data_IF_579399307386
#
_entry.id   IF_579399307386
#
_cell.length_a   1.000
_cell.length_b   1.000
_cell.length_c   1.000
_cell.angle_alpha   90.00
_cell.angle_beta   90.00
_cell.angle_gamma   90.00
#
_symmetry.space_group_name_H-M   'P 1'
#
loop_
_entity.id
_entity.type
_entity.pdbx_description
1 polymer ?
#
# COMPACT_ATOMS: atom_id res chain seq x y z
N UNK A 1 28.37 -2.28 31.93
CA UNK A 1 27.40 -3.03 31.68
C UNK A 1 26.48 -2.31 30.95
N UNK A 2 26.36 -2.53 29.48
CA UNK A 2 26.26 -1.03 28.66
C UNK A 2 24.70 -1.45 28.79
N UNK A 3 23.54 -0.69 29.19
CA UNK A 3 22.48 -1.40 29.02
C UNK A 3 21.49 -1.01 27.10
N UNK A 4 21.70 -2.16 26.97
CA UNK A 4 21.12 -1.45 25.64
C UNK A 4 19.41 -1.39 25.64
N UNK A 5 19.73 0.21 25.51
CA UNK A 5 18.29 0.53 25.14
C UNK A 5 17.34 0.32 24.28
N UNK A 6 16.31 -0.58 25.01
CA UNK A 6 15.57 -1.10 23.78
C UNK A 6 14.97 -0.47 22.72
N UNK A 7 15.60 -0.36 21.63
CA UNK A 7 15.05 0.98 20.71
C UNK A 7 13.21 0.37 20.62
N UNK A 8 12.86 1.43 20.98
CA UNK A 8 10.94 1.33 21.19
C UNK A 8 10.85 1.32 19.27
N UNK A 9 10.49 -0.15 19.07
CA UNK A 9 10.10 -0.10 17.71
C UNK A 9 8.51 0.70 17.57
N UNK A 10 7.80 0.86 16.29
CA UNK A 10 6.92 2.00 16.39
C UNK A 10 6.13 1.24 15.63
N UNK A 11 6.40 -0.67 15.39
CA UNK A 11 5.58 -0.87 14.26
C UNK A 11 5.39 -2.19 15.03
N UNK A 12 4.57 -3.13 14.95
CA UNK A 12 4.97 -4.57 15.66
C UNK A 12 5.76 -5.49 15.38
N UNK A 13 5.87 -6.64 15.78
CA UNK A 13 6.85 -7.48 15.04
C UNK A 13 5.92 -8.41 14.04
N UNK A 14 6.10 -8.60 12.92
CA UNK A 14 6.06 -8.91 11.70
C UNK A 14 5.20 -10.45 11.79
N UNK A 15 3.99 -10.76 11.41
CA UNK A 15 3.67 -12.45 11.91
C UNK A 15 3.38 -12.59 10.22
N UNK A 16 4.46 -12.35 9.18
CA UNK A 16 4.57 -12.61 7.72
C UNK A 16 5.55 -14.08 7.95
N UNK A 17 5.44 -14.59 6.83
CA UNK A 17 6.06 -15.92 6.33
C UNK A 17 7.97 -15.42 5.69
N UNK A 18 8.44 -16.37 7.30
CA UNK A 18 9.72 -15.93 7.17
C UNK A 18 10.06 -16.37 5.99
N UNK A 19 9.91 -15.96 4.56
CA UNK A 19 10.14 -16.72 3.11
C UNK A 19 10.85 -15.87 2.17
N UNK A 20 11.00 -16.28 0.92
CA UNK A 20 11.92 -15.43 -0.38
C UNK A 20 10.15 -14.73 -0.96
N UNK A 21 9.25 -15.08 -0.82
CA UNK A 21 7.89 -14.28 -1.47
C UNK A 21 7.53 -13.03 -0.83
N UNK A 22 7.53 -13.10 0.74
CA UNK A 22 7.80 -12.54 1.47
C UNK A 22 8.55 -10.73 1.32
N UNK A 23 9.74 -11.74 1.07
CA UNK A 23 11.22 -10.24 0.93
C UNK A 23 10.84 -10.01 -0.74
N UNK A 24 10.45 -10.69 -1.75
CA UNK A 24 10.28 -9.98 -3.06
C UNK A 24 9.22 -8.96 -3.03
N UNK A 25 8.01 -9.03 -2.20
CA UNK A 25 7.07 -8.48 -2.04
C UNK A 25 7.68 -6.71 -1.49
N UNK A 26 8.38 -6.78 -0.16
CA UNK A 26 8.76 -5.93 0.55
C UNK A 26 9.87 -4.90 -0.59
N UNK A 27 10.34 -5.75 -1.07
CA UNK A 27 11.58 -5.57 -1.90
C UNK A 27 10.85 -3.92 -2.97
N UNK A 28 9.71 -4.74 -4.27
CA UNK A 28 9.29 -3.89 -4.70
C UNK A 28 8.35 -3.01 -4.12
N UNK A 29 8.09 -2.99 -3.54
CA UNK A 29 7.21 -1.93 -1.99
C UNK A 29 8.29 -0.75 -2.10
N UNK A 30 9.48 -1.41 -1.39
CA UNK A 30 10.09 -0.07 -1.45
C UNK A 30 11.24 0.33 -2.96
N UNK A 31 11.30 -0.19 -3.91
CA UNK A 31 11.57 0.40 -4.92
C UNK A 31 10.64 1.57 -5.64
N UNK A 32 9.20 1.26 -5.25
CA UNK A 32 8.45 2.05 -5.99
C UNK A 32 7.85 2.63 -4.79
N UNK A 33 8.37 2.71 -3.34
CA UNK A 33 8.46 4.21 -2.14
C UNK A 33 9.73 5.09 -3.21
N UNK A 34 10.71 4.49 -3.49
CA UNK A 34 11.48 5.38 -3.92
C UNK A 34 11.49 6.54 -5.43
N UNK A 35 10.29 5.81 -5.82
CA UNK A 35 10.20 6.04 -7.30
C UNK A 35 8.97 7.54 -6.83
N UNK A 36 7.81 7.21 -5.80
CA UNK A 36 6.58 7.95 -5.56
C UNK A 36 7.72 9.26 -4.78
N UNK A 37 8.27 8.90 -3.69
CA UNK A 37 9.62 9.60 -3.37
C UNK A 37 10.26 11.07 -4.40
N UNK A 38 10.81 10.30 -5.69
CA UNK A 38 11.12 11.29 -6.19
C UNK A 38 10.44 11.97 -6.86
N UNK A 39 9.64 11.53 -7.43
CA UNK A 39 8.25 12.08 -7.68
C UNK A 39 7.43 13.23 -7.32
N UNK A 40 7.68 13.39 -6.16
CA UNK A 40 6.95 14.46 -5.06
C UNK A 40 7.97 15.47 -4.49
N UNK A 41 9.63 15.01 -4.63
CA UNK A 41 10.41 15.92 -4.81
C UNK A 41 10.23 17.47 -5.47
N UNK A 42 10.79 18.73 -5.09
CA UNK A 42 11.03 19.82 -5.83
C UNK A 42 12.16 19.83 -6.80
N UNK A 43 11.97 20.49 -7.61
CA UNK A 43 13.00 19.99 -9.25
C UNK A 43 14.48 20.33 -8.72
N UNK A 44 14.33 21.73 -8.01
CA UNK A 44 15.75 22.46 -7.19
C UNK A 44 16.46 21.51 -6.35
N UNK A 45 15.66 20.15 -5.54
CA UNK A 45 16.28 19.46 -4.99
C UNK A 45 16.96 18.46 -5.43
N UNK A 46 18.00 18.58 -6.34
CA UNK A 46 18.94 17.81 -7.07
C UNK A 46 19.21 16.69 -6.51
N UNK A 47 20.06 17.19 -4.95
CA UNK A 47 20.55 16.28 -4.82
C UNK A 47 19.82 14.55 -3.87
N UNK A 48 18.49 14.99 -3.50
CA UNK A 48 17.53 14.46 -3.07
C UNK A 48 17.07 13.55 -3.73
N UNK A 49 16.49 14.09 -5.46
CA UNK A 49 16.41 13.86 -6.37
C UNK A 49 17.12 12.00 -6.61
N UNK A 50 18.59 12.43 -6.55
CA UNK A 50 19.71 11.70 -7.41
C UNK A 50 19.86 10.70 -6.13
N UNK A 51 19.68 10.81 -4.72
CA UNK A 51 19.44 9.93 -3.70
C UNK A 51 18.41 9.10 -3.70
N UNK A 52 17.20 9.88 -4.30
CA UNK A 52 15.85 8.79 -4.27
C UNK A 52 16.06 7.91 -5.75
N UNK A 53 16.88 8.45 -6.44
CA UNK A 53 17.02 7.52 -8.21
C UNK A 53 17.89 6.34 -7.86
N UNK A 54 18.84 6.73 -6.81
CA UNK A 54 19.54 5.78 -6.13
C UNK A 54 19.36 4.17 -5.80
N UNK A 55 18.45 5.28 -4.89
CA UNK A 55 17.44 3.63 -4.31
C UNK A 55 16.71 3.02 -5.31
N UNK A 56 15.94 3.54 -5.96
CA UNK A 56 15.08 2.56 -7.10
C UNK A 56 15.89 1.74 -7.31
N UNK A 57 17.16 2.30 -8.18
CA UNK A 57 18.19 1.26 -9.20
C UNK A 57 18.75 -0.04 -7.84
N UNK A 58 19.13 0.26 -6.87
CA UNK A 58 19.47 -0.48 -5.87
C UNK A 58 18.41 -1.05 -5.55
N UNK A 59 17.07 -0.96 -4.91
CA UNK A 59 16.10 -1.99 -4.43
C UNK A 59 15.44 -2.71 -5.78
N UNK A 60 15.69 -2.30 -7.49
CA UNK A 60 15.63 -2.78 -8.39
C UNK A 60 16.30 -3.89 -8.81
N UNK A 61 18.01 -3.90 -8.58
CA UNK A 61 19.08 -4.72 -8.75
C UNK A 61 18.55 -5.83 -7.68
N UNK A 62 18.45 -5.43 -6.41
CA UNK A 62 17.77 -6.56 -5.55
C UNK A 62 16.72 -7.45 -6.04
N UNK A 63 15.54 -6.73 -6.36
CA UNK A 63 14.47 -7.19 -7.01
C UNK A 63 15.25 -8.36 -7.79
N UNK A 64 15.70 -8.08 -9.21
CA UNK A 64 16.14 -8.74 -10.08
C UNK A 64 17.12 -9.96 -9.73
N UNK A 65 17.85 -9.87 -8.47
CA UNK A 65 18.81 -10.82 -8.18
C UNK A 65 17.74 -11.77 -7.34
N UNK A 66 16.71 -11.34 -6.41
CA UNK A 66 15.65 -11.94 -5.75
C UNK A 66 15.36 -13.39 -6.64
N UNK A 67 14.44 -13.00 -8.17
CA UNK A 67 14.28 -13.68 -9.16
C UNK A 67 15.03 -14.77 -9.42
N UNK A 68 16.29 -14.86 -8.70
CA UNK A 68 17.57 -15.70 -9.64
C UNK A 68 17.96 -16.51 -8.58
N UNK A 69 17.64 -16.53 -7.41
CA UNK A 69 17.68 -17.32 -6.27
C UNK A 69 18.39 -18.77 -6.63
N UNK A 70 19.02 -19.56 -5.71
CA UNK A 70 19.44 -20.89 -6.55
C UNK A 70 19.60 -21.51 -4.90
N UNK A 71 20.12 -21.07 -4.05
CA UNK A 71 20.29 -21.47 -2.73
C UNK A 71 19.69 -20.81 -1.43
N UNK A 72 19.85 -21.23 -0.51
CA UNK A 72 19.84 -21.03 1.06
C UNK A 72 20.89 -19.66 1.51
N UNK A 73 21.93 -20.19 0.79
CA UNK A 73 23.50 -18.98 1.15
C UNK A 73 22.83 -17.94 0.60
N UNK A 74 22.47 -18.10 -1.07
CA UNK A 74 22.34 -16.81 -1.82
C UNK A 74 21.53 -16.01 -1.50
N UNK A 75 19.96 -16.94 -0.30
CA UNK A 75 19.03 -15.94 -0.37
C UNK A 75 19.49 -15.41 1.63
N UNK A 76 20.59 -15.71 1.93
CA UNK A 76 20.98 -14.79 3.50
C UNK A 76 21.72 -13.74 2.63
N UNK A 77 22.71 -13.78 1.92
CA UNK A 77 22.95 -12.90 1.53
C UNK A 77 22.19 -11.47 0.67
N UNK A 78 21.00 -12.06 0.16
CA UNK A 78 20.11 -11.23 -0.28
C UNK A 78 19.28 -10.35 0.69
N UNK A 79 18.95 -11.39 1.75
CA UNK A 79 18.31 -10.32 3.15
C UNK A 79 19.10 -9.21 4.15
N UNK A 80 20.60 -10.13 4.11
CA UNK A 80 21.55 -9.16 4.61
C UNK A 80 21.95 -7.70 3.97
N UNK A 81 21.90 -7.82 2.64
CA UNK A 81 22.13 -6.47 1.87
C UNK A 81 21.09 -5.76 1.07
N UNK A 82 19.69 -6.15 1.41
CA UNK A 82 18.30 -5.88 1.34
C UNK A 82 18.49 -4.98 2.74
N UNK A 83 18.50 -5.34 4.13
CA UNK A 83 18.62 -5.34 5.70
C UNK A 83 19.55 -3.63 5.72
N UNK A 84 20.87 -3.33 4.83
CA UNK A 84 21.98 -2.59 4.72
C UNK A 84 21.00 -1.56 4.39
N UNK A 85 20.48 -1.87 2.85
CA UNK A 85 20.03 -0.53 1.50
C UNK A 85 18.49 -0.05 2.38
N UNK A 86 18.08 -0.85 3.42
CA UNK A 86 16.87 -0.39 4.22
C UNK A 86 16.80 0.37 4.97
N UNK A 87 17.64 0.16 5.91
CA UNK A 87 18.60 1.29 6.50
C UNK A 87 18.72 2.68 6.94
N UNK A 88 19.43 2.61 5.30
CA UNK A 88 19.46 3.61 4.85
C UNK A 88 18.63 4.49 4.03
N UNK A 89 17.43 3.41 3.51
CA UNK A 89 16.06 4.59 2.85
C UNK A 89 15.18 4.84 3.92
N UNK A 90 15.45 3.92 4.63
CA UNK A 90 14.51 4.58 6.25
C UNK A 90 14.79 5.80 6.82
N UNK A 91 15.95 5.82 7.21
CA UNK A 91 16.70 6.83 7.28
C UNK A 91 16.14 8.55 6.31
N UNK A 92 16.38 8.24 5.56
CA UNK A 92 16.14 8.63 4.41
C UNK A 92 15.13 9.13 4.22
N UNK A 93 13.56 8.52 4.39
CA UNK A 93 12.64 8.79 4.67
C UNK A 93 12.25 9.45 5.88
N UNK A 94 12.67 9.34 7.22
CA UNK A 94 12.74 9.87 8.28
C UNK A 94 13.25 11.30 7.94
N UNK A 95 14.48 11.46 7.40
CA UNK A 95 15.21 12.87 7.22
C UNK A 95 14.25 13.82 6.22
N UNK A 96 13.38 13.39 5.20
CA UNK A 96 12.27 13.88 4.21
C UNK A 96 11.45 14.41 5.37
N UNK A 97 10.72 13.60 6.05
CA UNK A 97 9.92 14.32 6.96
C UNK A 97 10.51 15.36 7.66
N UNK A 98 10.92 14.74 8.36
CA UNK A 98 11.86 15.99 9.58
C UNK A 98 12.01 17.35 8.64
N UNK A 99 12.61 17.21 7.64
CA UNK A 99 12.93 18.42 7.13
C UNK A 99 11.46 19.21 6.36
N UNK A 100 10.29 18.46 6.29
CA UNK A 100 8.77 18.81 6.00
C UNK A 100 7.90 19.31 7.08
N UNK A 101 8.72 18.67 8.22
CA UNK A 101 7.89 19.24 9.51
C UNK A 101 8.52 20.23 9.91
N UNK A 102 9.79 20.68 9.57
CA UNK A 102 10.49 22.08 9.78
C UNK A 102 10.45 23.17 8.61
N UNK A 103 9.52 22.72 7.93
CA UNK A 103 8.95 23.28 6.70
C UNK A 103 10.69 24.29 5.49
N UNK A 104 11.78 23.10 5.84
CA UNK A 104 12.49 23.15 4.97
C UNK A 104 12.93 22.50 3.70
N UNK A 105 11.39 21.47 3.55
CA UNK A 105 11.35 20.96 2.29
C UNK A 105 9.83 20.95 1.80
N UNK A 106 9.88 21.36 0.43
CA UNK A 106 8.49 21.43 0.54
C UNK A 106 8.05 20.58 -0.84
N UNK A 107 7.33 20.70 -2.10
CA UNK A 107 6.76 19.36 -2.86
C UNK A 107 5.65 18.55 -2.16
N UNK A 108 5.45 17.81 -3.17
CA UNK A 108 3.85 17.10 -3.03
C UNK A 108 3.84 15.38 -2.27
N UNK A 109 5.06 15.38 -1.81
CA UNK A 109 5.35 13.98 -0.95
C UNK A 109 4.05 14.66 0.65
N UNK A 110 3.06 13.96 0.59
CA UNK A 110 2.66 14.21 2.18
C UNK A 110 3.53 14.08 3.14
N UNK A 111 3.53 14.40 4.28
CA UNK A 111 4.43 14.08 5.67
C UNK A 111 3.85 13.05 6.08
N UNK A 112 2.20 13.09 6.12
CA UNK A 112 1.90 11.27 6.62
C UNK A 112 2.31 10.35 5.98
N UNK A 113 2.46 10.77 4.54
CA UNK A 113 2.75 9.93 3.22
C UNK A 113 4.42 9.16 3.50
N UNK A 114 5.17 9.63 4.32
CA UNK A 114 6.60 10.08 4.24
C UNK A 114 6.63 9.24 5.60
N UNK A 115 6.00 9.31 6.73
CA UNK A 115 5.85 8.72 7.89
C UNK A 115 4.93 7.37 7.47
N UNK A 116 4.14 6.80 6.76
CA UNK A 116 3.42 5.75 6.36
C UNK A 116 4.38 4.75 5.77
N UNK A 117 5.14 5.20 4.67
CA UNK A 117 6.25 4.76 3.91
C UNK A 117 7.41 4.15 4.75
N UNK A 118 7.43 4.98 5.56
CA UNK A 118 8.91 4.78 6.64
C UNK A 118 8.27 3.84 8.06
N UNK A 119 7.22 3.59 8.59
CA UNK A 119 6.63 2.64 8.67
C UNK A 119 6.73 1.10 8.00
N UNK A 120 6.53 1.39 7.19
CA UNK A 120 6.60 -0.01 5.99
C UNK A 120 8.03 -0.56 6.18
N UNK A 121 9.07 0.48 6.16
CA UNK A 121 10.22 0.13 6.04
C UNK A 121 10.75 -0.34 7.17
N UNK A 122 10.17 0.23 8.52
CA UNK A 122 10.69 -0.29 10.03
C UNK A 122 10.15 -1.66 10.02
N UNK A 123 8.94 -2.04 9.94
CA UNK A 123 8.18 -3.58 9.27
C UNK A 123 8.82 -4.76 8.80
N UNK A 124 9.11 -3.82 7.64
CA UNK A 124 10.32 -4.83 6.76
C UNK A 124 11.42 -5.56 7.70
N UNK A 125 11.98 -4.21 8.03
CA UNK A 125 13.89 -4.51 9.03
C UNK A 125 12.93 -5.34 10.02
N UNK A 126 12.22 -5.24 10.65
CA UNK A 126 11.67 -6.40 11.86
C UNK A 126 11.68 -7.97 11.03
N UNK A 127 11.41 -8.05 9.71
CA UNK A 127 10.62 -9.12 8.81
C UNK A 127 12.08 -9.71 8.77
N UNK A 128 13.31 -8.62 7.87
CA UNK A 128 14.49 -9.26 7.90
C UNK A 128 15.11 -10.08 9.39
N UNK A 129 15.17 -8.93 10.16
CA UNK A 129 15.73 -9.27 11.75
C UNK A 129 15.22 -10.66 11.96
N UNK A 130 14.11 -11.62 11.79
CA UNK A 130 13.28 -12.51 12.41
C UNK A 130 13.57 -13.47 10.99
N UNK A 131 13.94 -13.16 10.32
CA UNK A 131 14.55 -14.44 8.96
C UNK A 131 16.41 -14.70 9.52
N UNK A 132 16.93 -13.47 9.52
CA UNK A 132 18.65 -13.91 10.65
C UNK A 132 18.46 -14.51 11.73
N UNK A 133 17.28 -14.05 13.15
CA UNK A 133 17.30 -15.05 14.08
C UNK A 133 16.81 -15.87 14.18
N UNK A 134 15.84 -16.76 13.34
CA UNK A 134 14.77 -17.36 13.63
C UNK A 134 13.80 -16.97 14.55
N UNK A 135 12.81 -17.97 14.46
CA UNK A 135 11.73 -17.18 15.24
C UNK A 135 11.40 -17.08 16.70
N UNK A 136 10.93 -16.09 16.45
CA UNK A 136 10.35 -15.04 18.09
C UNK A 136 8.77 -16.06 18.18
N UNK A 137 8.95 -16.41 19.20
CA UNK A 137 7.98 -17.19 20.13
C UNK A 137 6.52 -16.15 19.64
N UNK A 138 5.14 -16.21 19.45
CA UNK A 138 4.24 -15.19 19.28
C UNK A 138 3.18 -15.36 20.86
N UNK A 139 3.49 -14.14 21.03
CA UNK A 139 2.74 -13.77 22.44
C UNK A 139 1.33 -13.63 21.79
N UNK A 140 0.37 -14.24 23.43
CA UNK A 140 -1.28 -13.59 23.17
C UNK A 140 -0.81 -11.85 23.03
N UNK A 141 -2.12 -11.56 21.44
CA UNK A 141 -2.11 -10.67 20.88
C UNK A 141 -1.26 -9.93 19.52
N UNK A 142 -0.30 -10.84 19.19
CA UNK A 142 0.36 -10.66 17.99
C UNK A 142 -0.51 -10.27 16.93
N UNK A 143 -1.34 -11.55 16.55
CA UNK A 143 -2.48 -11.23 15.64
C UNK A 143 -3.29 -9.98 15.50
N UNK A 144 -3.37 -9.49 17.09
CA UNK A 144 -4.35 -7.92 16.99
C UNK A 144 -3.30 -6.84 16.57
N UNK A 145 -2.10 -7.14 17.08
CA UNK A 145 -1.06 -6.18 16.63
C UNK A 145 -0.31 -6.22 15.02
N UNK A 146 -0.68 -7.02 14.75
CA UNK A 146 -0.80 -7.43 12.87
C UNK A 146 -1.91 -6.52 12.23
N UNK A 147 -2.91 -6.60 13.05
CA UNK A 147 -4.19 -5.83 12.35
C UNK A 147 -4.01 -4.80 12.48
N UNK A 148 -3.65 -4.02 13.92
CA UNK A 148 -3.44 -2.76 13.98
C UNK A 148 -2.10 -2.28 12.86
N UNK A 149 -1.39 -3.01 12.51
CA UNK A 149 -0.82 -1.94 11.56
C UNK A 149 -1.13 -1.74 10.38
N UNK A 150 -1.89 -3.14 9.86
CA UNK A 150 -2.28 -2.64 8.29
C UNK A 150 -3.41 -2.04 8.48
N UNK A 151 -4.64 -1.91 9.32
CA UNK A 151 -5.20 -1.30 9.48
C UNK A 151 -5.37 0.52 9.54
N UNK A 152 -4.06 1.11 9.87
CA UNK A 152 -3.07 1.85 9.95
C UNK A 152 -3.29 2.32 8.50
N UNK A 153 -2.76 1.10 7.74
CA UNK A 153 -1.65 1.36 6.76
C UNK A 153 -2.86 1.55 5.59
N UNK A 154 -3.98 0.95 5.65
CA UNK A 154 -5.07 0.46 4.73
C UNK A 154 -6.15 2.22 4.73
N UNK A 155 -6.06 2.64 6.12
CA UNK A 155 -6.78 3.98 6.79
C UNK A 155 -6.13 5.33 5.84
N UNK A 156 -4.53 5.05 6.23
CA UNK A 156 -3.90 6.24 5.25
C UNK A 156 -4.14 6.11 3.95
N UNK A 157 -3.90 5.09 3.53
CA UNK A 157 -4.55 5.08 1.71
C UNK A 157 -5.86 5.36 1.72
N UNK A 158 -6.94 5.42 1.88
CA UNK A 158 -8.09 5.81 1.67
C UNK A 158 -7.91 6.97 1.56
N UNK A 159 -7.08 7.84 2.77
CA UNK A 159 -6.81 9.27 2.84
C UNK A 159 -5.64 9.78 1.25
N UNK A 160 -5.29 9.03 1.47
CA UNK A 160 -4.84 9.41 0.44
C UNK A 160 -5.02 9.79 -1.05
N UNK A 161 -5.84 8.20 -1.37
CA UNK A 161 -6.71 8.58 -2.42
C UNK A 161 -7.82 9.72 -2.64
N UNK A 162 -8.91 9.86 -1.60
CA UNK A 162 -9.34 10.90 -1.10
C UNK A 162 -8.91 12.32 -1.02
N UNK A 163 -7.61 12.83 -0.98
CA UNK A 163 -6.78 13.70 -1.33
C UNK A 163 -6.22 13.96 -2.44
N UNK A 164 -5.56 13.01 -3.34
CA UNK A 164 -5.19 12.90 -4.75
C UNK A 164 -6.66 12.79 -5.69
N UNK A 165 -7.50 12.62 -5.15
CA UNK A 165 -8.66 12.75 -6.26
C UNK A 165 -8.46 14.14 -6.59
N UNK A 166 -8.95 14.68 -7.81
CA UNK A 166 -9.46 15.90 -8.32
C UNK A 166 -11.17 16.55 -7.49
N UNK A 167 -11.40 17.47 -7.56
CA UNK A 167 -12.41 17.72 -6.43
C UNK A 167 -13.57 17.99 -7.11
N UNK A 168 -13.45 17.47 -8.23
CA UNK A 168 -14.92 17.39 -9.00
C UNK A 168 -15.28 15.76 -8.91
N UNK A 169 -14.67 15.22 -8.81
CA UNK A 169 -15.14 13.79 -8.30
C UNK A 169 -15.52 13.42 -7.30
N UNK A 170 -16.79 14.13 -6.92
CA UNK A 170 -17.55 14.31 -5.80
C UNK A 170 -17.62 13.02 -5.33
N UNK A 171 -18.30 12.13 -6.03
CA UNK A 171 -18.66 10.71 -5.08
C UNK A 171 -17.99 10.00 -5.30
N UNK A 172 -16.63 9.88 -5.89
CA UNK A 172 -15.20 8.87 -5.07
C UNK A 172 -14.64 9.11 -4.24
N UNK A 173 -14.69 10.75 -3.91
CA UNK A 173 -14.20 11.58 -2.78
C UNK A 173 -14.84 11.14 -1.21
N UNK A 174 -16.42 11.20 -1.47
CA UNK A 174 -17.11 10.82 -0.36
C UNK A 174 -16.86 9.07 -0.35
N UNK A 175 -16.55 8.41 -1.16
CA UNK A 175 -16.44 6.65 -1.41
C UNK A 175 -15.30 6.57 -0.23
N UNK A 176 -13.91 7.15 -0.91
CA UNK A 176 -12.94 7.36 0.01
C UNK A 176 -12.73 7.80 1.03
N UNK A 177 -13.37 8.93 1.58
CA UNK A 177 -13.55 9.33 2.64
C UNK A 177 -14.31 8.22 3.79
N UNK A 178 -14.98 7.67 3.67
CA UNK A 178 -16.03 6.70 4.34
C UNK A 178 -15.58 5.18 4.39
N UNK A 179 -14.52 4.83 3.63
CA UNK A 179 -13.37 3.62 4.13
C UNK A 179 -12.24 4.66 4.91
N UNK A 180 -11.63 5.53 4.82
CA UNK A 180 -11.24 6.39 6.12
C UNK A 180 -12.10 6.42 7.42
N UNK A 181 -12.84 6.44 7.33
CA UNK A 181 -13.46 6.71 8.70
C UNK A 181 -14.08 4.76 9.30
N UNK A 182 -14.50 4.54 7.99
CA UNK A 182 -14.39 2.78 8.85
C UNK A 182 -13.24 2.26 8.97
N UNK A 183 -11.75 2.44 8.21
CA UNK A 183 -10.83 1.68 8.67
C UNK A 183 -10.19 2.76 9.81
N UNK A 184 -9.98 3.94 10.00
CA UNK A 184 -9.65 4.30 11.96
C UNK A 184 -10.52 3.56 12.63
N UNK A 185 -11.89 3.47 12.46
CA UNK A 185 -12.68 2.90 13.70
C UNK A 185 -12.25 1.78 13.38
N UNK A 186 -12.07 0.04 12.90
CA UNK A 186 -11.28 -0.67 12.76
C UNK A 186 -10.23 -0.46 13.66
N UNK A 187 -9.30 0.25 13.05
CA UNK A 187 -7.51 0.64 13.47
C UNK A 187 -8.24 1.01 15.52
N UNK A 188 -8.92 1.04 15.76
CA UNK A 188 -9.13 2.10 17.27
C UNK A 188 -9.24 0.86 17.91
N UNK A 189 -10.74 -0.21 17.35
CA UNK A 189 -11.08 -1.29 17.93
C UNK A 189 -9.84 -2.09 18.02
N UNK A 190 -8.88 -2.38 16.71
CA UNK A 190 -8.01 -3.25 17.10
C UNK A 190 -7.23 -2.80 18.35
N UNK A 191 -6.86 -1.63 18.38
CA UNK A 191 -5.63 -1.02 19.74
C UNK A 191 -6.58 -1.83 20.56
N UNK A 192 -7.27 -1.31 21.18
CA UNK A 192 -8.37 -2.20 22.23
C UNK A 192 -8.00 -3.68 22.51
N UNK A 193 -8.52 -4.19 21.40
CA UNK A 193 -7.92 -5.69 21.25
C UNK A 193 -6.37 -6.27 21.61
N UNK A 194 -5.84 -5.10 21.04
CA UNK A 194 -3.91 -5.67 21.47
C UNK A 194 -4.20 -5.33 22.71
N UNK A 195 -4.50 -4.82 23.66
CA UNK A 195 -4.39 -4.73 24.68
C UNK A 195 -4.93 -5.23 25.42
N UNK A 196 -6.26 -5.76 25.37
CA UNK A 196 -6.99 -6.65 26.13
C UNK A 196 -6.21 -7.84 26.16
N UNK A 197 -5.78 -8.38 24.51
CA UNK A 197 -5.49 -9.89 24.51
C UNK A 197 -3.62 -10.10 25.21
N UNK A 198 -3.45 -8.85 25.28
CA UNK A 198 -2.09 -9.32 26.10
C UNK A 198 -1.88 -9.97 26.75
N UNK A 199 -1.15 -11.14 26.72
CA UNK A 199 -0.80 -12.56 27.39
C UNK A 199 -1.76 -13.52 27.45
N UNK A 200 -2.97 -13.30 26.95
CA UNK A 200 -4.33 -14.10 26.85
C UNK A 200 -4.62 -14.84 25.52
N UNK A 201 -5.51 -16.03 25.80
CA UNK A 201 -5.88 -16.56 24.53
C UNK A 201 -7.19 -15.69 23.78
N UNK A 202 -6.95 -16.03 22.39
CA UNK A 202 -8.19 -14.98 21.73
C UNK A 202 -9.61 -15.50 22.12
N UNK A 203 -10.19 -14.61 21.97
CA UNK A 203 -12.24 -14.76 22.90
C UNK A 203 -12.82 -14.63 20.95
N UNK A 204 -13.91 -15.25 21.22
CA UNK A 204 -15.20 -15.28 20.29
C UNK A 204 -15.17 -13.86 19.84
N UNK A 205 -15.42 -12.69 20.59
CA UNK A 205 -15.19 -11.41 20.20
C UNK A 205 -14.39 -10.73 18.90
N UNK A 206 -13.18 -11.12 19.17
CA UNK A 206 -12.20 -11.21 18.73
C UNK A 206 -12.03 -11.72 17.26
N UNK A 207 -12.78 -13.11 17.45
CA UNK A 207 -12.73 -13.84 16.13
C UNK A 207 -13.80 -13.10 15.06
N UNK A 208 -14.82 -12.59 15.92
CA UNK A 208 -15.59 -12.22 14.59
C UNK A 208 -15.24 -10.56 13.97
N UNK A 209 -14.51 -9.70 15.28
CA UNK A 209 -13.59 -8.72 14.35
C UNK A 209 -12.75 -9.06 13.39
N UNK A 210 -11.97 -9.71 13.42
CA UNK A 210 -11.15 -10.50 12.18
C UNK A 210 -11.89 -10.78 11.36
N UNK A 211 -13.23 -11.18 10.78
CA UNK A 211 -14.09 -11.39 10.19
C UNK A 211 -14.61 -9.76 9.58
N UNK A 212 -15.02 -9.18 10.56
CA UNK A 212 -15.48 -7.40 10.19
C UNK A 212 -14.09 -6.63 9.59
N UNK A 213 -13.17 -7.20 9.88
CA UNK A 213 -12.01 -6.33 8.92
C UNK A 213 -11.56 -6.89 7.56
N UNK A 214 -11.69 -8.45 7.96
CA UNK A 214 -11.81 -9.15 5.86
C UNK A 214 -12.85 -8.58 5.40
N UNK A 215 -13.86 -8.37 5.71
CA UNK A 215 -14.86 -8.07 4.90
C UNK A 215 -14.75 -6.52 4.15
N UNK A 216 -14.70 -5.35 5.33
CA UNK A 216 -13.48 -3.89 5.05
C UNK A 216 -12.75 -4.10 3.85
N UNK A 217 -11.31 -5.31 4.59
CA UNK A 217 -10.31 -5.21 3.66
C UNK A 217 -10.47 -5.67 2.42
N UNK A 218 -11.85 -6.45 2.09
CA UNK A 218 -11.94 -6.93 0.66
C UNK A 218 -12.90 -6.05 -0.36
N UNK A 219 -13.34 -4.79 0.49
CA UNK A 219 -14.47 -4.11 -0.31
C UNK A 219 -13.00 -2.78 -0.56
N UNK A 220 -11.94 -2.41 0.43
CA UNK A 220 -11.23 -1.74 -0.54
C UNK A 220 -10.12 -1.93 -0.91
N UNK A 221 -10.17 -3.35 -1.36
CA UNK A 221 -9.22 -3.80 -1.90
C UNK A 221 -10.01 -3.48 -3.50
N UNK A 222 -11.13 -3.93 -4.07
CA UNK A 222 -11.77 -3.98 -4.82
C UNK A 222 -12.33 -2.45 -5.20
N UNK A 223 -12.84 -1.79 -4.55
CA UNK A 223 -12.71 0.12 -4.98
C UNK A 223 -11.26 0.43 -5.29
N UNK A 224 -10.22 -0.08 -4.60
CA UNK A 224 -8.46 0.42 -5.41
C UNK A 224 -8.47 -0.53 -6.68
N UNK A 225 -8.98 -1.43 -7.08
CA UNK A 225 -8.58 -2.24 -8.27
C UNK A 225 -9.33 -1.53 -9.13
N UNK A 226 -10.83 -1.02 -9.40
CA UNK A 226 -12.07 -0.05 -9.84
C UNK A 226 -10.93 1.49 -10.05
N UNK A 227 -10.29 1.82 -8.77
CA UNK A 227 -9.55 3.08 -9.00
C UNK A 227 -8.05 2.95 -10.34
N UNK A 228 -7.78 2.11 -10.50
CA UNK A 228 -6.65 1.63 -11.08
C UNK A 228 -6.95 1.26 -12.39
N UNK A 229 -8.09 0.77 -12.47
CA UNK A 229 -8.80 0.36 -14.00
C UNK A 229 -9.60 1.97 -14.57
N UNK A 230 -9.89 2.38 -14.03
CA UNK A 230 -10.07 3.92 -14.31
C UNK A 230 -9.50 4.76 -14.65
N UNK A 231 -8.29 4.93 -13.72
CA UNK A 231 -6.60 5.59 -14.20
C UNK A 231 -6.17 5.36 -14.97
N UNK A 232 -6.08 4.22 -15.44
CA UNK A 232 -5.40 3.60 -17.01
C UNK A 232 -6.02 3.64 -17.72
N UNK A 233 -7.76 3.76 -18.03
CA UNK A 233 -8.34 4.24 -19.02
C UNK A 233 -8.75 5.32 -19.67
N UNK A 234 -7.99 6.59 -18.09
CA UNK A 234 -8.32 8.10 -18.30
C UNK A 234 -9.52 8.04 -18.19
N UNK A 235 -10.57 7.45 -17.58
CA UNK A 235 -11.66 7.47 -16.98
C UNK A 235 -11.89 8.15 -15.69
N UNK A 236 -10.83 8.51 -14.94
CA UNK A 236 -10.50 9.16 -13.62
C UNK A 236 -10.24 10.50 -13.27
N UNK A 237 -10.41 11.87 -12.96
CA UNK A 237 -9.58 12.52 -12.65
C UNK A 237 -9.29 12.81 -11.55
N UNK A 238 -7.62 13.18 -11.19
CA UNK A 238 -6.55 13.26 -10.42
C UNK A 238 -5.03 13.19 -10.46
N UNK A 239 -4.58 12.97 -9.38
CA UNK A 239 -2.95 12.91 -9.14
C UNK A 239 -2.53 11.50 -8.63
N UNK A 240 -3.37 10.23 -9.14
CA UNK A 240 -2.82 9.21 -8.62
C UNK A 240 -2.26 8.65 -9.44
N UNK A 241 -0.75 8.33 -9.53
CA UNK A 241 -0.48 7.74 -10.55
C UNK A 241 -0.88 5.79 -10.84
N UNK A 242 -1.45 5.67 -12.56
CA UNK A 242 -1.61 4.24 -11.81
C UNK A 242 -0.36 3.32 -11.27
N UNK A 243 0.52 3.50 -11.30
CA UNK A 243 1.24 2.71 -10.00
C UNK A 243 1.41 2.70 -8.99
N UNK A 244 1.01 4.08 -8.40
CA UNK A 244 0.27 4.04 -7.06
C UNK A 244 -0.63 3.27 -6.78
N UNK A 245 -1.74 3.19 -7.73
CA UNK A 245 -2.96 2.59 -7.50
C UNK A 245 -2.91 1.50 -7.30
N UNK A 246 -2.17 0.97 -8.25
CA UNK A 246 -1.90 -0.65 -8.37
C UNK A 246 -0.99 -0.87 -6.96
N UNK A 247 0.09 -0.19 -6.56
CA UNK A 247 0.80 -0.13 -5.30
C UNK A 247 -0.12 -0.67 -4.04
N UNK A 248 -0.49 0.53 -3.87
CA UNK A 248 -1.84 0.46 -2.69
C UNK A 248 -2.82 -0.67 -2.48
N UNK A 249 -3.40 -1.39 -4.31
CA UNK A 249 -3.85 -2.23 -4.09
C UNK A 249 -3.42 -3.37 -3.62
N UNK A 250 -2.13 -4.03 -4.60
CA UNK A 250 -0.97 -5.38 -3.94
C UNK A 250 -0.97 -5.38 -2.12
N UNK A 251 -0.81 -4.04 -1.51
CA UNK A 251 -0.74 -4.08 -0.11
C UNK A 251 -2.33 -4.25 0.51
N UNK A 252 -3.33 -4.09 -0.10
CA UNK A 252 -4.59 -4.64 0.57
C UNK A 252 -4.89 -6.48 -0.25
N UNK A 253 -4.43 -6.73 -1.00
CA UNK A 253 -4.58 -8.11 -1.58
C UNK A 253 -3.31 -8.81 -0.36
N UNK A 254 -2.29 -8.13 0.08
CA UNK A 254 -1.33 -9.27 0.84
C UNK A 254 -1.73 -8.89 2.32
N UNK A 255 -2.33 -8.10 2.78
CA UNK A 255 -3.12 -8.03 3.85
C UNK A 255 -4.24 -9.21 4.17
N UNK A 256 -5.25 -9.24 2.90
CA UNK A 256 -5.82 -10.25 3.11
C UNK A 256 -5.13 -11.95 2.72
N UNK A 257 -4.28 -11.88 2.50
CA UNK A 257 -3.66 -13.37 2.69
C UNK A 257 -3.01 -13.44 3.73
N UNK A 258 -2.82 -12.09 4.87
CA UNK A 258 -2.62 -12.31 6.45
C UNK A 258 -3.21 -12.96 6.74
N UNK A 259 -4.57 -12.29 6.68
CA UNK A 259 -5.92 -12.69 7.35
C UNK A 259 -6.16 -14.49 7.06
N UNK A 260 -6.08 -14.20 5.58
CA UNK A 260 -6.10 -15.89 5.70
C UNK A 260 -5.79 -16.51 6.29
N UNK A 261 -4.21 -16.86 6.32
CA UNK A 261 -2.95 -17.42 7.19
C UNK A 261 -3.67 -17.54 8.47
N UNK A 262 -3.91 -16.17 9.16
CA UNK A 262 -4.45 -16.48 10.46
C UNK A 262 -5.58 -17.04 10.67
N UNK A 263 -6.58 -16.90 9.94
CA UNK A 263 -7.79 -18.03 10.06
C UNK A 263 -7.59 -19.60 9.65
N UNK A 264 -6.94 -19.86 9.05
CA UNK A 264 -6.30 -20.75 8.76
C UNK A 264 -5.03 -21.96 9.90
N UNK A 265 -4.81 -21.13 10.82
CA UNK A 265 -4.06 -21.36 11.79
C UNK A 265 -2.52 -21.69 11.46
N UNK A 266 -2.26 -21.18 9.98
CA UNK A 266 -0.98 -21.36 9.16
C UNK A 266 -0.09 -20.55 10.18
N UNK A 267 -0.54 -19.64 10.74
CA UNK A 267 0.45 -18.47 11.53
C UNK A 267 0.61 -19.15 12.93
N UNK A 268 1.26 -20.51 13.27
CA UNK A 268 0.92 -21.16 14.60
C UNK A 268 1.80 -19.83 15.73
N UNK A 269 1.29 -19.53 16.70
CA UNK A 269 2.01 -19.18 17.90
C UNK A 269 2.97 -20.48 18.25
N UNK A 270 4.06 -20.08 18.39
CA UNK A 270 4.61 -20.95 19.24
C UNK A 270 4.72 -20.22 20.60
N UNK A 271 3.37 -20.84 21.79
CA UNK A 271 3.39 -20.14 22.75
C UNK A 271 4.76 -20.31 23.66
N UNK A 272 5.25 -19.27 24.67
CA UNK A 272 6.51 -19.92 25.45
C UNK A 272 6.60 -20.38 26.54
N UNK A 273 5.04 -21.42 26.92
CA UNK A 273 4.82 -22.41 27.57
C UNK A 273 5.10 -23.83 27.08
N UNK A 274 5.77 -23.48 25.73
CA UNK A 274 6.54 -25.03 25.33
C UNK A 274 7.96 -24.75 25.27
N UNK A 275 8.44 -24.00 26.59
CA UNK A 275 9.53 -23.77 27.26
C UNK A 275 10.46 -24.61 28.03
N UNK A 276 9.21 -25.23 29.23
CA UNK A 276 9.12 -26.16 29.97
C UNK A 276 8.78 -27.37 29.30
N UNK A 277 10.19 -28.27 29.53
CA UNK A 277 9.77 -29.84 29.41
C UNK A 277 9.22 -29.96 28.07
N UNK A 278 10.63 -31.39 27.40
CA UNK A 278 11.03 -32.32 27.23
C UNK A 278 12.25 -32.42 26.92
N UNK A 279 13.33 -33.65 27.65
CA UNK A 279 13.66 -34.16 27.40
C UNK A 279 13.45 -35.66 26.09
N UNK A 280 14.04 -36.02 24.82
CA UNK A 280 14.22 -37.70 24.66
C UNK A 280 12.95 -37.57 23.13
N UNK A 281 12.89 -38.46 22.33
CA UNK A 281 13.75 -38.17 20.76
C UNK A 281 13.08 -38.38 19.86
N UNK A 282 12.69 -37.51 18.53
CA UNK A 282 12.62 -38.31 17.17
C UNK A 282 12.21 -39.85 16.70
N UNK A 283 10.90 -38.81 16.17
CA UNK A 283 10.55 -39.88 15.00
C UNK A 283 10.07 -39.41 13.78
N UNK A 284 11.10 -39.91 12.98
CA UNK A 284 11.16 -39.21 11.29
C UNK A 284 10.36 -40.31 10.48
N UNK A 285 8.70 -40.15 10.68
CA UNK A 285 8.33 -41.24 9.04
C UNK A 285 6.37 -40.30 9.46
N UNK A 286 5.75 -39.61 8.90
CA UNK A 286 5.66 -40.26 7.51
C UNK A 286 4.60 -39.31 6.69
N UNK A 287 5.80 -38.61 5.55
CA UNK A 287 5.32 -38.17 4.26
C UNK A 287 4.99 -38.98 3.16
N UNK A 288 4.38 -39.88 2.81
CA UNK A 288 4.34 -40.23 1.84
C UNK A 288 2.42 -41.04 1.88
N UNK A 289 1.82 -40.91 0.95
CA UNK A 289 0.29 -41.31 1.03
C UNK A 289 -0.91 -40.37 0.42
N UNK A 290 -0.68 -39.13 0.20
CA UNK A 290 -1.85 -38.90 -0.46
C UNK A 290 -1.68 -38.69 -1.97
N UNK A 291 -1.76 -39.76 -2.76
CA UNK A 291 -2.06 -39.72 -4.26
C UNK A 291 -3.41 -39.53 -4.52
N UNK A 292 -3.23 -38.65 -5.37
CA UNK A 292 -4.55 -38.82 -6.18
C UNK A 292 -6.24 -39.39 -5.96
N UNK A 293 -6.94 -38.79 -5.96
CA UNK A 293 -8.41 -39.18 -6.62
C UNK A 293 -9.76 -39.21 -5.10
N UNK A 294 -10.26 -37.73 -5.19
CA UNK A 294 -11.73 -37.85 -4.75
C UNK A 294 -11.92 -36.43 -4.60
N UNK A 295 -12.53 -35.78 -5.74
CA UNK A 295 -12.93 -34.82 -6.11
C UNK A 295 -14.01 -34.58 -7.07
N UNK A 296 -14.93 -35.44 -7.10
CA UNK A 296 -15.47 -35.46 -8.03
C UNK A 296 -17.38 -36.08 -7.61
N UNK A 297 -17.88 -36.09 -6.23
CA UNK A 297 -18.81 -36.77 -5.26
C UNK A 297 -19.28 -36.24 -5.05
N UNK A 298 -19.54 -34.29 -5.28
CA UNK A 298 -20.29 -33.34 -4.15
C UNK A 298 -21.19 -32.45 -5.30
N UNK A 299 -21.62 -32.70 -6.23
CA UNK A 299 -22.80 -32.33 -7.19
C UNK A 299 -23.57 -32.44 -7.57
N UNK A 300 -24.72 -32.83 -6.62
CA UNK A 300 -26.15 -33.06 -7.00
C UNK A 300 -27.03 -33.40 -5.53
N UNK A 301 -27.23 -32.20 -5.43
CA UNK A 301 -28.42 -31.98 -4.45
C UNK A 301 -29.23 -30.91 -4.85
N UNK A 302 -30.46 -30.88 -5.93
CA UNK A 302 -31.17 -30.76 -6.09
C UNK A 302 -32.16 -30.01 -4.76
N UNK A 303 -31.99 -28.59 -5.00
CA UNK A 303 -33.33 -27.87 -4.11
C UNK A 303 -34.24 -27.08 -4.78
N UNK A 304 -35.41 -27.52 -4.65
CA UNK A 304 -36.70 -26.75 -5.72
C UNK A 304 -36.61 -25.43 -5.70
N UNK A 305 -36.88 -24.77 -6.42
CA UNK A 305 -36.90 -22.95 -6.43
C UNK A 305 -37.95 -22.55 -5.80
N UNK A 306 -38.08 -21.85 -4.90
CA UNK A 306 -39.71 -21.29 -4.27
C UNK A 306 -39.55 -19.60 -4.74
N UNK A 307 -40.18 -19.61 -5.74
CA UNK A 307 -40.30 -18.60 -6.34
C UNK A 307 -41.09 -17.64 -5.73
N UNK A 308 -40.44 -16.11 -4.87
CA UNK A 308 -40.59 -15.18 -4.18
C UNK A 308 -41.31 -13.91 -5.03
N UNK A 309 -41.64 -13.05 -5.10
CA UNK A 309 -42.49 -11.82 -6.18
C UNK A 309 -41.86 -10.77 -6.18
N UNK A 310 -41.59 -10.25 -6.78
CA UNK A 310 -40.45 -9.15 -6.79
C UNK A 310 -41.41 -7.66 -6.69
N UNK A 311 -40.99 -7.00 -5.77
CA UNK A 311 -41.25 -5.61 -5.15
C UNK A 311 -41.61 -4.36 -5.96
N UNK A 312 -42.84 -4.32 -6.12
CA UNK A 312 -43.64 -2.98 -7.33
C UNK A 312 -42.90 -1.68 -6.93
N UNK A 313 -42.17 -1.22 -7.79
CA UNK A 313 -42.06 0.39 -7.76
C UNK A 313 -42.84 1.16 -6.98
N UNK A 314 -43.02 1.87 -6.17
CA UNK A 314 -43.80 3.07 -5.62
C UNK A 314 -43.60 4.93 -5.93
N UNK A 315 -44.00 4.95 -7.17
CA UNK A 315 -43.94 6.50 -7.82
C UNK A 315 -44.14 7.49 -6.16
N UNK A 316 -42.49 8.72 -6.27
CA UNK A 316 -43.40 9.65 -5.60
C UNK A 316 -44.67 10.52 -5.72
N UNK A 317 -44.93 10.44 -3.71
CA UNK A 317 -46.32 11.49 -4.09
C UNK A 317 -45.82 12.69 -3.59
N UNK A 318 -46.18 13.51 -4.37
CA UNK A 318 -45.84 14.86 -3.74
C UNK A 318 -46.36 15.14 -2.61
N UNK A 319 -45.66 15.68 -1.11
CA UNK A 319 -46.33 16.44 0.04
C UNK A 319 -46.33 17.86 0.38
N UNK A 320 -46.97 18.52 -0.14
CA UNK A 320 -47.57 20.25 -0.06
C UNK A 320 -46.99 20.46 1.55
N UNK A 321 -46.10 21.18 1.33
CA UNK A 321 -45.53 21.25 2.98
C UNK A 321 -46.61 22.92 3.39
N UNK A 322 -46.95 23.27 4.40
CA UNK A 322 -48.32 24.48 4.64
C UNK A 322 -47.30 25.45 4.56
N UNK A 323 -47.81 27.16 3.82
CA UNK A 323 -47.05 28.12 3.70
C UNK A 323 -47.50 28.98 5.38
N UNK A 324 -46.57 29.16 6.47
CA UNK A 324 -46.48 30.08 7.10
C UNK A 324 -46.35 31.90 6.53
N UNK A 325 -47.54 32.07 7.24
CA UNK A 325 -47.52 33.58 6.80
C UNK A 325 -46.86 34.65 7.75
N UNK A 326 -45.66 35.34 7.19
CA UNK A 326 -45.14 35.68 8.01
C UNK A 326 -45.76 37.64 6.76
N UNK A 327 -45.64 38.77 7.84
CA UNK A 327 -46.83 39.90 7.63
C UNK A 327 -45.56 40.92 6.57
N UNK A 328 -46.40 41.14 6.00
CA UNK A 328 -45.59 42.96 5.36
C UNK A 328 -45.34 44.19 5.71
N UNK A 329 -44.60 44.98 6.03
CA UNK A 329 -44.61 46.46 5.81
C UNK A 329 -42.26 46.55 6.68
N UNK A 330 -42.13 47.46 5.53
CA UNK A 330 -40.71 47.84 6.04
C UNK A 330 -40.66 48.47 4.61
N UNK A 331 -40.63 49.42 3.65
CA UNK A 331 -39.80 50.30 2.60
C UNK A 331 -38.39 50.80 3.32
N UNK A 332 -37.45 50.81 2.42
CA UNK A 332 -36.18 50.87 2.84
C UNK A 332 -35.67 50.76 1.57
N UNK A 333 -34.99 51.89 1.17
CA UNK A 333 -34.23 51.90 -0.13
C UNK A 333 -33.21 51.58 -0.71
N UNK A 334 -32.51 51.15 -1.58
CA UNK A 334 -31.10 51.16 -2.14
C UNK A 334 -29.89 50.63 -2.17
N UNK A 335 -29.49 50.34 -3.32
CA UNK A 335 -28.08 50.17 -4.21
C UNK A 335 -27.62 48.81 -4.65
N UNK A 336 -28.01 48.04 -5.35
CA UNK A 336 -27.27 47.38 -6.57
C UNK A 336 -25.51 48.13 -6.53
N UNK A 337 -25.03 47.66 -6.35
CA UNK A 337 -23.24 47.05 -6.94
C UNK A 337 -23.21 45.96 -7.60
N UNK A 338 -22.69 46.06 -9.17
CA UNK A 338 -22.41 44.83 -9.67
C UNK A 338 -20.60 45.28 -9.57
N UNK A 339 -19.95 44.80 -9.55
CA UNK A 339 -18.45 44.85 -9.72
C UNK A 339 -18.18 44.10 -11.25
N UNK A 340 -18.18 45.25 -12.30
CA UNK A 340 -17.65 44.76 -13.37
C UNK A 340 -15.71 44.29 -13.26
N UNK A 341 -15.63 43.07 -13.93
CA UNK A 341 -13.81 43.26 -13.81
C UNK A 341 -14.16 42.75 -15.23
N UNK A 342 -13.15 43.42 -15.83
CA UNK A 342 -12.99 43.81 -17.41
C UNK A 342 -11.23 43.08 -17.13
N UNK A 343 -10.71 41.88 -17.72
CA UNK A 343 -9.29 41.95 -17.89
C UNK A 343 -9.37 42.22 -19.15
N UNK A 344 -8.36 43.06 -19.74
CA UNK A 344 -7.58 43.08 -21.00
C UNK A 344 -6.30 42.79 -20.80
N UNK A 345 -5.98 41.25 -21.44
CA UNK A 345 -4.98 40.46 -21.09
C UNK A 345 -4.87 39.98 -22.89
N UNK A 346 -3.75 40.78 -23.37
CA UNK A 346 -3.48 40.75 -25.04
C UNK A 346 -2.97 38.86 -25.42
N UNK A 347 -3.52 38.50 -26.12
CA UNK A 347 -2.91 37.14 -26.92
C UNK A 347 -1.66 37.50 -27.46
N UNK A 348 -0.64 36.48 -27.06
CA UNK A 348 0.12 36.11 -28.09
C UNK A 348 -0.19 34.77 -28.90
N UNK A 349 -0.25 35.21 -30.19
CA UNK A 349 -0.18 33.90 -31.17
C UNK A 349 0.98 33.23 -30.89
N UNK A 350 1.46 32.33 -30.80
CA UNK A 350 2.46 31.25 -31.06
C UNK A 350 2.04 30.47 -32.35
N UNK A 351 2.75 30.22 -32.99
CA UNK A 351 2.39 29.43 -34.20
C UNK A 351 2.97 27.96 -33.84
N UNK A 352 1.81 27.15 -33.99
CA UNK A 352 2.67 25.66 -33.97
C UNK A 352 2.40 24.99 -35.26
N UNK A 353 3.39 24.53 -36.15
CA UNK A 353 3.78 23.93 -36.92
C UNK A 353 3.00 22.18 -36.92
N UNK A 354 2.37 21.99 -37.00
CA UNK A 354 1.63 20.76 -37.54
C UNK A 354 2.06 20.02 -38.95
N UNK A 355 2.97 19.35 -38.83
CA UNK A 355 3.32 18.18 -39.94
C UNK A 355 2.48 16.92 -39.87
N UNK A 356 1.79 16.99 -41.20
CA UNK A 356 0.62 16.01 -41.37
C UNK A 356 1.45 14.70 -41.54
N UNK A 357 1.05 13.63 -40.65
CA UNK A 357 1.57 12.20 -40.64
C UNK A 357 0.03 11.85 -41.36
N UNK A 358 -0.34 11.48 -42.53
CA UNK A 358 -1.80 10.84 -43.55
C UNK A 358 -1.22 9.48 -43.14
N UNK A 359 -2.63 8.73 -42.62
CA UNK A 359 -2.68 7.26 -42.70
C UNK A 359 -3.31 6.54 -43.85
N UNK A 360 -2.51 5.56 -43.95
CA UNK A 360 -3.14 4.80 -45.25
C UNK A 360 -3.26 3.38 -45.13
N UNK A 361 -4.41 2.90 -44.71
CA UNK A 361 -4.39 1.40 -44.33
C UNK A 361 -4.16 0.66 -45.97
N UNK A 362 -3.22 -0.97 -45.96
CA UNK A 362 -3.02 -1.64 -46.63
C UNK A 362 -2.56 -2.73 -46.20
N UNK A 363 -3.16 -3.91 -46.60
CA UNK A 363 -2.80 -5.25 -46.15
C UNK A 363 -1.51 -6.05 -46.83
N UNK A 364 -1.07 -7.14 -45.54
CA UNK A 364 -0.21 -8.13 -46.44
C UNK A 364 0.69 -8.38 -47.27
N UNK A 365 2.02 -8.59 -46.72
CA UNK A 365 2.63 -9.80 -46.81
C UNK A 365 4.19 -9.81 -45.93
N UNK A 366 4.72 -11.69 -45.65
CA UNK A 366 5.79 -11.56 -45.91
C UNK A 366 7.34 -11.20 -46.13
N UNK A 367 7.78 -10.97 -45.07
CA UNK A 367 9.35 -12.41 -45.07
C UNK A 367 10.60 -11.39 -44.69
N UNK A 368 11.65 -11.55 -43.67
CA UNK A 368 12.96 -11.74 -43.60
C UNK A 368 13.01 -10.42 -42.77
N UNK A 369 13.90 -11.11 -41.57
CA UNK A 369 15.11 -10.82 -40.59
C UNK A 369 15.73 -9.58 -40.69
N UNK A 370 16.05 -8.26 -39.68
CA UNK A 370 16.31 -7.51 -39.48
C UNK A 370 16.80 -7.32 -38.01
N UNK A 371 18.16 -7.99 -37.87
CA UNK A 371 19.18 -7.82 -36.03
C UNK A 371 18.59 -6.32 -35.96
N UNK A 372 18.18 -5.61 -35.41
CA UNK A 372 18.58 -4.39 -34.87
C UNK A 372 19.45 -4.40 -33.40
N UNK A 373 20.67 -4.09 -33.93
CA UNK A 373 22.16 -4.45 -32.52
C UNK A 373 21.85 -2.95 -31.71
N UNK A 374 20.77 -3.85 -30.44
CA UNK A 374 20.80 -2.94 -29.28
C UNK A 374 22.29 -3.19 -28.45
N UNK A 375 23.31 -1.99 -28.56
CA UNK A 375 24.51 -1.69 -28.00
C UNK A 375 23.95 -1.95 -26.22
N UNK A 376 24.04 -2.60 -25.76
CA UNK A 376 23.97 -2.75 -24.53
C UNK A 376 24.92 -1.84 -23.75
N UNK A 377 24.30 -0.66 -23.28
CA UNK A 377 24.96 0.19 -22.42
C UNK A 377 25.58 -0.63 -20.79
N UNK A 378 26.50 -1.30 -20.90
CA UNK A 378 27.30 -1.90 -19.21
C UNK A 378 27.32 -0.67 -18.27
N UNK A 379 26.10 -0.58 -17.14
CA UNK A 379 26.16 -0.03 -16.26
C UNK A 379 26.92 -0.46 -15.23
N UNK A 380 28.01 -0.63 -15.30
CA UNK A 380 28.87 -1.29 -14.67
C UNK A 380 28.56 -0.41 -12.92
N UNK A 381 27.64 -0.20 -12.39
CA UNK A 381 28.03 -0.12 -11.26
C UNK A 381 28.35 -1.37 -10.46
N UNK A 382 29.81 -1.16 -10.59
CA UNK A 382 30.52 -1.89 -9.58
C UNK A 382 30.33 -1.18 -7.99
N UNK A 383 30.03 -2.21 -7.09
CA UNK A 383 30.44 -1.95 -5.92
C UNK A 383 31.76 -1.81 -5.16
N UNK A 384 31.73 -0.57 -4.70
CA UNK A 384 32.93 0.03 -4.38
C UNK A 384 32.63 -0.15 -3.14
N UNK A 385 33.62 -1.00 -2.16
CA UNK A 385 33.69 -1.51 -0.49
C UNK A 385 33.57 -0.11 0.27
N UNK A 386 33.27 0.92 -0.10
CA UNK A 386 33.02 2.36 0.62
C UNK A 386 31.45 2.37 1.00
N UNK A 387 31.11 1.49 1.53
CA UNK A 387 29.52 1.72 2.37
C UNK A 387 29.83 1.66 3.80
N UNK A 388 29.16 2.44 4.43
CA UNK A 388 28.08 3.42 4.45
C UNK A 388 28.77 5.02 3.34
N UNK A 389 27.65 5.57 2.39
CA UNK A 389 28.45 6.81 1.85
C UNK A 389 27.69 8.08 2.51
N UNK A 390 28.22 8.80 3.23
CA UNK A 390 27.92 10.18 3.58
C UNK A 390 26.97 10.80 2.50
N UNK A 391 25.44 10.84 3.73
CA UNK A 391 24.34 11.45 2.91
C UNK A 391 24.86 12.78 3.11
N UNK A 392 24.49 13.66 1.95
CA UNK A 392 24.50 15.07 1.70
C UNK A 392 25.52 15.69 2.23
N UNK A 393 26.16 16.16 1.07
CA UNK A 393 27.45 17.60 1.16
C UNK A 393 26.78 18.28 2.53
N UNK A 394 27.28 18.54 3.92
CA UNK A 394 26.69 19.90 4.31
C UNK A 394 28.20 21.12 3.14
N UNK A 395 26.95 21.68 2.86
CA UNK A 395 28.23 23.01 2.08
C UNK A 395 27.85 23.72 3.16
N UNK A 396 29.40 23.72 3.62
CA UNK A 396 30.12 24.92 4.91
C UNK A 396 29.52 26.44 4.17
#
# INVERSE_FOLDING_TARGET
MSSRQLMSYMVPEPLEPLNLEEVKFWIRIMEEHALFIKSGLPCECEDLIDDAQAFYQEFESLRVRAERLQNDKKFMELVTDTQALLKEFYTFKRDLLHRMLECKLGGYNFPLFLDHMAREAEYFMRLLDKIKNGKVALSGGAKAQENVFWLRILADHAKFISHLLDPSERNLIQTANSFSQEFDDLYLQGRDFSSMLQGYPEVASFKRFLQDVRAAVLRIRDFKRAAEEMIRDCRLVGLIPALLADHVRREADHFLLILTMMEKGIMKNTTAASLEYCDEPSTLSTIADLDTGSILGMMKSEREEEVLPEPKEREPKVEEVPQEKISSKGKGNREKKHSHFESKGKAVEEKLVLEDILIEEGEDTSSTAQVIDTKNSDSKYKWSGKWPRQLGKKKD
#
